data_IF_082844966780
#
_entry.id   IF_082844966780
#
_cell.length_a   1.000
_cell.length_b   1.000
_cell.length_c   1.000
_cell.angle_alpha   90.00
_cell.angle_beta   90.00
_cell.angle_gamma   90.00
#
_symmetry.space_group_name_H-M   'P 1'
#
loop_
_entity.id
_entity.type
_entity.pdbx_description
1 polymer ?
#
# COMPACT_ATOMS: atom_id res chain seq x y z
N UNK A 1 -11.86 17.36 -0.66
CA UNK A 1 -10.71 17.82 -1.15
C UNK A 1 -9.48 16.86 -1.11
N UNK A 2 -8.47 17.34 -1.72
CA UNK A 2 -7.25 15.99 -1.65
C UNK A 2 -6.92 15.11 -0.92
N UNK A 3 -6.87 16.29 0.70
CA UNK A 3 -6.03 16.09 1.59
C UNK A 3 -7.27 14.78 2.62
N UNK A 4 -8.52 15.83 2.35
CA UNK A 4 -9.85 14.33 3.07
C UNK A 4 -9.64 12.80 2.71
N UNK A 5 -9.12 12.63 1.40
CA UNK A 5 -9.19 11.51 0.40
C UNK A 5 -8.21 10.76 1.20
N UNK A 6 -7.32 11.40 1.74
CA UNK A 6 -6.13 10.25 2.42
C UNK A 6 -6.14 10.31 4.09
N UNK A 7 -6.67 11.40 4.52
CA UNK A 7 -7.20 11.21 5.98
C UNK A 7 -8.61 10.63 6.09
N UNK A 8 -9.66 10.45 5.33
CA UNK A 8 -10.79 9.79 5.75
C UNK A 8 -10.97 8.42 5.52
N UNK A 9 -10.39 7.65 4.94
CA UNK A 9 -10.71 6.57 4.16
C UNK A 9 -9.23 5.97 4.53
N UNK A 10 -9.25 5.19 6.12
CA UNK A 10 -8.52 3.79 6.50
C UNK A 10 -8.77 2.50 5.61
N UNK A 11 -10.16 2.24 5.10
CA UNK A 11 -9.95 0.74 5.09
C UNK A 11 -9.82 0.28 3.36
N UNK A 12 -9.06 1.49 2.73
CA UNK A 12 -8.71 1.58 1.18
C UNK A 12 -7.42 1.49 1.04
N UNK A 13 -7.26 0.58 0.14
CA UNK A 13 -5.62 0.95 -1.13
C UNK A 13 -5.84 2.54 -1.40
N UNK A 14 -4.92 2.78 -1.71
CA UNK A 14 -4.85 4.36 -2.26
C UNK A 14 -3.73 4.59 -3.24
N UNK A 15 -4.12 4.47 -4.81
CA UNK A 15 -3.61 4.59 -5.49
C UNK A 15 -3.36 6.75 -5.70
N UNK A 16 -2.29 6.65 -6.06
CA UNK A 16 -1.98 8.30 -6.32
C UNK A 16 -0.86 8.62 -7.60
N UNK A 17 -1.60 9.33 -8.37
CA UNK A 17 -0.79 9.70 -9.78
C UNK A 17 -0.69 11.38 -10.11
N UNK A 18 0.74 11.76 -9.72
CA UNK A 18 1.51 13.08 -9.50
C UNK A 18 1.27 13.67 -11.29
N UNK A 19 0.77 14.66 -11.49
CA UNK A 19 0.31 14.85 -12.88
C UNK A 19 1.16 16.35 -13.02
N UNK A 20 1.34 16.94 -12.12
CA UNK A 20 2.23 18.33 -11.73
C UNK A 20 2.66 18.57 -10.53
N UNK A 21 3.29 19.45 -10.63
CA UNK A 21 4.28 19.88 -9.52
C UNK A 21 4.90 19.21 -8.77
N UNK A 22 4.67 19.04 -6.94
CA UNK A 22 5.51 17.78 -6.10
C UNK A 22 4.57 18.30 -4.53
N UNK A 23 4.62 17.24 -3.49
CA UNK A 23 4.51 17.26 -2.29
C UNK A 23 5.33 16.45 -1.54
N UNK A 24 4.97 16.67 -0.01
CA UNK A 24 5.64 15.90 0.52
C UNK A 24 4.60 15.06 0.97
N UNK A 25 4.93 13.78 1.54
CA UNK A 25 4.50 12.41 1.66
C UNK A 25 4.97 12.09 3.33
N UNK A 26 4.28 12.23 4.13
CA UNK A 26 4.32 11.65 5.56
C UNK A 26 3.77 10.44 5.68
N UNK A 27 4.97 9.26 6.12
CA UNK A 27 4.04 8.34 6.06
C UNK A 27 4.36 7.79 7.74
N UNK A 28 3.25 7.43 8.59
CA UNK A 28 3.69 7.00 9.85
C UNK A 28 3.30 5.78 10.06
N UNK A 29 4.27 4.92 10.35
CA UNK A 29 4.22 3.57 11.02
C UNK A 29 4.84 3.21 12.33
N UNK A 30 3.77 2.65 13.25
CA UNK A 30 4.72 2.35 14.83
C UNK A 30 5.50 3.82 15.20
N UNK A 31 6.13 4.24 15.17
CA UNK A 31 7.12 4.87 16.30
C UNK A 31 7.99 5.58 15.55
N UNK A 32 8.03 5.50 13.58
CA UNK A 32 8.80 5.66 12.67
C UNK A 32 8.46 6.72 11.78
N UNK A 33 8.99 7.92 11.07
CA UNK A 33 8.07 8.80 10.22
C UNK A 33 9.21 8.76 9.23
N UNK A 34 8.68 8.99 7.99
CA UNK A 34 9.62 8.09 6.53
C UNK A 34 8.45 10.08 5.58
N UNK A 35 9.48 10.71 5.48
CA UNK A 35 8.99 11.37 4.78
C UNK A 35 9.86 11.16 3.12
N UNK A 36 8.82 11.51 2.04
CA UNK A 36 9.07 11.08 0.49
C UNK A 36 8.19 12.44 -0.26
N UNK A 37 9.33 12.59 -0.73
CA UNK A 37 9.02 13.58 -2.09
C UNK A 37 8.36 13.35 -2.87
N UNK A 38 7.24 13.52 -3.46
CA UNK A 38 6.20 12.77 -4.31
C UNK A 38 6.51 14.36 -5.31
N UNK A 39 7.09 13.73 -7.10
CA UNK A 39 7.32 14.78 -8.10
C UNK A 39 5.98 14.09 -9.19
N UNK A 40 5.81 15.02 -10.16
CA UNK A 40 5.22 14.61 -11.54
C UNK A 40 6.19 13.58 -12.04
N UNK A 41 5.34 13.08 -12.60
CA UNK A 41 5.29 11.29 -12.80
C UNK A 41 5.47 10.43 -11.82
N UNK A 42 5.24 10.38 -10.42
CA UNK A 42 5.19 9.39 -9.62
C UNK A 42 3.83 8.95 -9.77
N UNK A 43 3.92 7.89 -9.11
CA UNK A 43 2.81 7.02 -8.54
C UNK A 43 3.14 6.61 -7.29
N UNK A 44 2.07 6.88 -6.67
CA UNK A 44 2.31 6.22 -5.10
C UNK A 44 1.42 5.37 -4.68
N UNK A 45 1.46 4.06 -3.95
CA UNK A 45 0.64 2.92 -4.32
C UNK A 45 0.39 2.93 -1.97
N UNK A 46 -0.99 3.20 -1.18
CA UNK A 46 -0.76 3.24 0.18
C UNK A 46 -1.37 2.14 0.73
N UNK A 47 -0.86 1.39 1.84
CA UNK A 47 -1.69 0.49 2.19
C UNK A 47 -3.10 0.71 3.55
N UNK A 48 -4.26 0.20 3.92
CA UNK A 48 -5.20 0.73 4.56
C UNK A 48 -4.15 0.79 6.00
N UNK A 49 -3.25 0.38 6.33
CA UNK A 49 -2.03 0.17 7.52
C UNK A 49 -1.75 1.60 7.58
N UNK A 50 -1.08 2.37 6.30
CA UNK A 50 -0.25 3.11 6.23
C UNK A 50 -0.68 4.56 6.52
N UNK A 51 -0.85 5.12 7.51
CA UNK A 51 -1.16 6.25 7.79
C UNK A 51 -0.49 7.43 7.25
N UNK A 52 -0.91 7.60 5.90
CA UNK A 52 -0.32 8.85 5.01
C UNK A 52 -1.04 10.67 5.66
N UNK A 53 0.30 11.38 6.01
CA UNK A 53 -0.07 12.85 5.25
C UNK A 53 0.63 13.75 4.44
N UNK A 54 -0.18 14.63 3.67
CA UNK A 54 0.17 15.00 2.64
C UNK A 54 0.62 16.71 3.21
N UNK A 55 1.40 16.98 3.05
CA UNK A 55 2.18 18.49 2.69
C UNK A 55 2.87 19.46 1.76
N UNK A 56 3.31 20.56 1.92
CA UNK A 56 4.23 20.76 1.38
C UNK A 56 3.83 20.92 -0.33
N UNK A 57 2.55 21.25 -0.62
CA UNK A 57 2.17 21.26 -1.82
C UNK A 57 3.17 22.33 -2.77
N UNK A 58 3.50 22.00 -3.98
CA UNK A 58 3.94 23.38 -5.03
C UNK A 58 2.62 23.73 -5.61
N UNK A 59 2.70 25.12 -6.41
CA UNK A 59 1.69 26.15 -6.45
C UNK A 59 0.87 25.30 -7.58
N UNK A 60 1.51 24.64 -8.18
CA UNK A 60 1.03 23.86 -9.95
C UNK A 60 0.89 22.15 -9.68
N UNK A 61 0.51 21.71 -7.94
CA UNK A 61 0.66 20.52 -7.83
C UNK A 61 -1.08 20.09 -8.41
N UNK A 62 -1.04 19.25 -9.04
CA UNK A 62 -1.94 18.42 -9.60
C UNK A 62 -1.75 17.26 -9.25
N UNK A 63 -2.82 16.28 -9.12
CA UNK A 63 -2.66 14.87 -9.25
C UNK A 63 -4.38 13.92 -9.05
N UNK A 64 -4.28 12.91 -9.47
CA UNK A 64 -5.30 12.24 -9.57
C UNK A 64 -5.05 10.97 -8.44
N UNK A 65 -6.37 10.84 -8.30
CA UNK A 65 -6.37 9.43 -6.80
C UNK A 65 -7.46 8.54 -6.80
N UNK A 66 -7.35 7.30 -7.09
CA UNK A 66 -8.16 6.33 -6.58
C UNK A 66 -8.65 5.33 -5.50
N UNK A 67 -9.68 5.26 -4.84
CA UNK A 67 -9.38 4.30 -3.52
C UNK A 67 -9.98 2.68 -3.97
N UNK A 68 -9.23 1.88 -3.55
CA UNK A 68 -9.40 0.29 -4.29
C UNK A 68 -9.14 -0.54 -2.87
N UNK A 69 -9.61 -1.85 -3.57
CA UNK A 69 -10.14 -3.01 -2.16
C UNK A 69 -8.69 -2.75 -1.48
N UNK A 70 -8.60 -3.48 0.14
CA UNK A 70 -6.69 -3.29 0.68
C UNK A 70 -5.95 -4.80 0.16
N UNK A 71 -7.03 -5.52 -0.95
CA UNK A 71 -6.13 -6.71 -1.39
C UNK A 71 -5.42 -6.61 -2.74
N UNK A 72 -5.52 -5.02 -3.28
CA UNK A 72 -4.80 -4.62 -3.97
C UNK A 72 -3.63 -4.44 -4.50
N UNK A 73 -2.46 -4.03 -2.69
CA UNK A 73 -1.33 -4.16 -2.32
C UNK A 73 -1.27 -4.40 -0.67
N UNK A 74 0.12 -4.77 -1.02
CA UNK A 74 0.49 -5.55 1.04
C UNK A 74 1.10 -4.68 1.57
N UNK A 75 2.08 -3.76 0.63
CA UNK A 75 2.63 -2.29 1.31
C UNK A 75 2.69 -0.89 0.49
N UNK A 76 3.78 -0.32 1.06
CA UNK A 76 3.17 1.10 0.38
C UNK A 76 4.42 1.07 -1.08
N UNK A 77 4.22 1.37 -1.97
CA UNK A 77 5.08 1.69 -3.03
C UNK A 77 5.35 3.16 -3.84
N UNK A 78 6.28 3.45 -4.34
CA UNK A 78 6.08 4.69 -5.03
C UNK A 78 7.21 3.85 -6.24
N UNK A 79 6.64 4.16 -7.04
CA UNK A 79 7.00 4.52 -8.59
C UNK A 79 7.65 5.13 -9.58
N UNK A 80 8.49 5.52 -10.25
CA UNK A 80 8.97 6.84 -11.11
C UNK A 80 8.23 5.85 -12.39
N UNK A 81 7.67 6.97 -13.11
CA UNK A 81 7.26 6.60 -14.11
C UNK A 81 8.04 7.46 -15.22
N UNK A 82 8.22 6.77 -16.71
CA UNK A 82 8.42 7.55 -17.74
C UNK A 82 7.29 7.85 -18.44
N UNK A 83 7.30 8.91 -19.13
CA UNK A 83 6.60 9.21 -20.04
C UNK A 83 4.88 8.54 -20.95
N UNK A 84 6.09 7.55 -21.16
CA UNK A 84 5.03 5.97 -22.00
C UNK A 84 3.87 5.24 -20.95
N UNK A 85 4.62 4.91 -19.92
CA UNK A 85 3.96 4.38 -18.39
C UNK A 85 3.04 4.89 -17.90
N UNK A 86 3.22 6.28 -17.60
CA UNK A 86 2.70 7.83 -16.87
C UNK A 86 1.09 7.41 -18.12
N UNK A 87 1.77 7.91 -19.36
CA UNK A 87 -0.09 8.07 -20.02
C UNK A 87 -0.42 6.72 -19.69
N UNK A 88 -0.03 5.60 -20.39
CA UNK A 88 -0.93 4.39 -19.80
C UNK A 88 -1.85 4.37 -18.67
N UNK A 89 -0.97 4.74 -17.88
CA UNK A 89 -2.06 4.30 -16.36
C UNK A 89 -2.93 5.53 -16.50
N UNK A 90 -2.04 6.57 -16.61
CA UNK A 90 -2.99 8.22 -16.69
C UNK A 90 -4.59 7.66 -17.57
N UNK A 91 -4.29 7.48 -18.77
CA UNK A 91 -5.79 6.80 -19.60
C UNK A 91 -6.61 5.96 -18.74
N UNK A 92 -6.40 4.48 -18.05
CA UNK A 92 -6.50 3.53 -17.51
C UNK A 92 -7.41 4.78 -16.09
N UNK A 93 -6.78 5.54 -15.83
CA UNK A 93 -7.69 6.75 -14.66
C UNK A 93 -8.97 7.24 -14.99
N UNK A 94 -8.29 7.64 -15.86
CA UNK A 94 -9.46 8.76 -16.68
C UNK A 94 -10.60 7.43 -17.31
N UNK A 95 -10.20 6.56 -17.82
CA UNK A 95 -11.30 5.05 -18.22
C UNK A 95 -12.29 4.92 -17.17
N UNK A 96 -11.01 4.45 -16.01
CA UNK A 96 -12.14 4.10 -14.67
C UNK A 96 -13.56 4.94 -13.89
N UNK A 97 -12.48 6.56 -14.43
CA UNK A 97 -13.66 7.34 -13.89
C UNK A 97 -15.03 7.61 -14.64
N UNK A 98 -15.09 6.82 -16.02
CA UNK A 98 -15.58 7.51 -16.85
C UNK A 98 -16.37 6.71 -17.31
N UNK A 99 -15.83 5.18 -16.52
CA UNK A 99 -17.24 4.14 -16.53
C UNK A 99 -17.75 4.03 -15.17
N UNK A 100 -17.63 5.18 -14.57
CA UNK A 100 -17.67 5.23 -12.98
C UNK A 100 -19.46 6.02 -12.96
N UNK A 101 -18.79 7.30 -13.77
CA UNK A 101 -19.64 8.50 -14.43
C UNK A 101 -21.28 7.89 -15.32
N UNK A 102 -20.81 6.76 -16.11
CA UNK A 102 -21.96 6.50 -16.85
C UNK A 102 -22.44 5.22 -16.69
N UNK A 103 -23.56 4.91 -17.31
CA UNK A 103 -24.85 3.66 -16.94
C UNK A 103 -23.59 2.69 -18.10
N UNK A 104 -23.46 1.45 -17.40
CA UNK A 104 -22.68 0.16 -18.16
C UNK A 104 -23.24 -0.94 -17.42
N UNK A 105 -23.69 -1.74 -18.15
CA UNK A 105 -24.72 -3.22 -18.13
C UNK A 105 -23.36 -3.65 -17.36
N UNK A 106 -22.84 -4.13 -17.82
CA UNK A 106 -21.04 -4.67 -17.51
C UNK A 106 -20.13 -3.93 -16.21
N UNK A 107 -20.59 -2.98 -15.69
CA UNK A 107 -19.70 -1.56 -14.90
C UNK A 107 -18.98 -2.29 -14.21
N UNK A 108 -19.06 -3.06 -13.60
CA UNK A 108 -18.30 -4.36 -12.54
C UNK A 108 -17.05 -4.94 -12.88
N UNK A 109 -17.54 -5.73 -13.92
CA UNK A 109 -16.65 -6.17 -14.72
C UNK A 109 -15.64 -5.54 -15.69
N UNK A 110 -16.11 -4.43 -16.11
CA UNK A 110 -15.26 -3.12 -16.67
C UNK A 110 -14.33 -2.76 -15.95
N UNK A 111 -14.65 -2.52 -14.67
CA UNK A 111 -13.51 -1.82 -13.81
C UNK A 111 -12.56 -2.97 -12.96
N UNK A 112 -13.42 -4.15 -13.07
CA UNK A 112 -12.48 -5.21 -12.62
C UNK A 112 -11.52 -5.79 -13.57
N UNK A 113 -11.80 -5.48 -14.98
CA UNK A 113 -10.89 -5.57 -16.20
C UNK A 113 -9.69 -4.80 -16.37
N UNK A 114 -9.87 -3.30 -16.11
CA UNK A 114 -9.21 -2.19 -15.68
C UNK A 114 -7.93 -2.20 -14.77
N UNK A 115 -8.31 -3.01 -13.86
CA UNK A 115 -7.52 -2.83 -12.59
C UNK A 115 -7.25 -3.95 -12.53
N UNK A 116 -7.37 -5.38 -13.33
CA UNK A 116 -5.99 -6.48 -13.95
C UNK A 116 -5.21 -5.82 -14.56
N UNK A 117 -5.25 -4.58 -15.84
CA UNK A 117 -4.52 -4.14 -16.84
C UNK A 117 -3.12 -3.51 -16.12
N UNK A 118 -3.82 -2.58 -15.22
CA UNK A 118 -3.18 -1.75 -14.31
C UNK A 118 -2.22 -2.21 -13.19
N UNK A 119 -2.59 -3.58 -12.94
CA UNK A 119 -1.82 -4.49 -11.86
C UNK A 119 -0.63 -4.97 -13.18
N UNK A 120 -1.08 -5.49 -14.22
CA UNK A 120 0.34 -5.87 -15.05
C UNK A 120 0.94 -5.16 -15.29
N UNK A 121 0.73 -3.90 -15.82
CA UNK A 121 1.70 -2.73 -15.73
C UNK A 121 2.49 -2.23 -14.75
N UNK A 122 1.96 -2.27 -13.55
CA UNK A 122 2.52 -1.73 -12.08
C UNK A 122 3.56 -3.42 -11.70
N UNK A 123 3.16 -4.81 -12.06
CA UNK A 123 4.09 -5.66 -11.98
C UNK A 123 5.57 -5.63 -12.84
N UNK A 124 5.71 -4.72 -14.37
CA UNK A 124 6.29 -4.97 -15.22
C UNK A 124 7.46 -3.47 -14.53
N UNK A 125 6.96 -2.71 -13.44
CA UNK A 125 7.58 -1.48 -12.91
C UNK A 125 8.85 -1.55 -11.57
N UNK A 126 9.77 -0.88 -11.81
CA UNK A 126 10.85 -0.94 -10.72
C UNK A 126 9.88 -0.02 -9.91
N UNK A 127 9.98 -0.44 -8.41
CA UNK A 127 9.29 -0.04 -7.06
C UNK A 127 10.56 0.31 -6.33
N UNK A 128 10.45 1.67 -5.47
CA UNK A 128 10.72 2.25 -4.51
C UNK A 128 10.26 1.79 -3.35
N UNK A 129 10.48 1.47 -2.30
CA UNK A 129 9.64 0.83 -1.44
C UNK A 129 9.86 1.62 -0.05
N UNK A 130 8.55 2.55 -0.03
CA UNK A 130 8.58 3.47 0.72
C UNK A 130 8.03 3.05 2.29
N UNK A 131 8.85 1.84 2.78
CA UNK A 131 8.70 1.37 3.76
C UNK A 131 9.88 1.88 4.85
N UNK A 132 9.73 2.08 6.06
CA UNK A 132 10.76 2.61 6.83
C UNK A 132 11.59 1.69 7.63
N UNK A 133 11.33 0.48 7.71
CA UNK A 133 12.82 -0.26 7.81
C UNK A 133 12.42 -1.73 6.73
N UNK A 134 13.55 -2.54 6.20
CA UNK A 134 13.51 -3.57 6.51
C UNK A 134 12.97 -4.45 7.16
N UNK A 135 13.60 -4.29 8.59
CA UNK A 135 13.61 -4.91 10.05
C UNK A 135 12.06 -5.03 10.45
N UNK A 136 10.80 -3.86 9.97
CA UNK A 136 9.79 -4.32 10.68
C UNK A 136 8.85 -4.54 9.69
N UNK A 137 8.82 -4.50 8.59
CA UNK A 137 8.17 -5.40 7.10
C UNK A 137 8.82 -7.00 7.54
N UNK A 138 9.37 -7.71 7.90
CA UNK A 138 9.86 -9.26 7.92
C UNK A 138 9.14 -9.15 9.65
N UNK A 139 9.27 -8.54 10.79
CA UNK A 139 9.16 -8.93 11.91
C UNK A 139 7.36 -8.80 12.06
N UNK A 140 6.99 -7.84 10.88
CA UNK A 140 5.22 -7.94 11.20
C UNK A 140 4.89 -9.25 10.31
N UNK A 141 5.49 -9.70 9.14
CA UNK A 141 5.59 -10.76 8.42
C UNK A 141 5.26 -12.41 9.54
N UNK A 142 6.48 -12.00 10.08
CA UNK A 142 6.95 -13.15 10.98
C UNK A 142 5.67 -13.43 12.31
N UNK A 143 5.02 -12.22 12.76
CA UNK A 143 4.10 -11.84 13.57
C UNK A 143 2.54 -12.66 12.92
N UNK A 144 2.54 -12.03 11.67
CA UNK A 144 1.15 -12.45 11.43
C UNK A 144 1.32 -13.84 11.35
N UNK A 145 2.39 -14.40 10.57
CA UNK A 145 2.40 -16.13 10.34
C UNK A 145 2.31 -16.54 11.60
N UNK A 146 2.56 -16.04 12.48
CA UNK A 146 2.83 -16.17 14.37
C UNK A 146 1.30 -16.40 14.51
N UNK A 147 0.66 -15.73 14.36
CA UNK A 147 -1.11 -15.46 14.65
C UNK A 147 -1.85 -16.33 13.82
N UNK A 148 -1.43 -16.83 12.61
CA UNK A 148 -2.10 -18.10 12.00
C UNK A 148 -1.62 -18.86 12.22
N UNK A 149 -0.62 -19.87 12.77
CA UNK A 149 -0.33 -20.62 13.44
C UNK A 149 -0.40 -20.72 15.15
N UNK A 150 -0.63 -19.42 16.03
CA UNK A 150 -1.18 -19.73 16.99
C UNK A 150 -2.76 -20.03 17.13
N UNK A 151 -3.73 -19.84 15.73
CA UNK A 151 -5.31 -19.76 15.91
C UNK A 151 -5.69 -20.93 15.21
N UNK A 152 -4.91 -21.51 15.07
CA UNK A 152 -4.76 -23.46 14.20
C UNK A 152 -4.31 -24.12 15.50
N UNK A 153 -3.80 -23.67 15.93
CA UNK A 153 -2.89 -24.69 17.28
C UNK A 153 -3.59 -24.26 18.73
N UNK A 154 -3.69 -23.51 19.38
CA UNK A 154 -3.85 -22.87 20.28
C UNK A 154 -3.99 -23.67 21.64
N UNK A 155 -5.40 -24.72 20.86
CA UNK A 155 -5.58 -25.53 21.72
C UNK A 155 -4.54 -26.84 21.74
N UNK A 156 -3.77 -27.33 21.11
CA UNK A 156 -3.01 -28.36 21.36
C UNK A 156 -1.92 -27.83 21.78
N UNK A 157 -1.03 -27.25 21.53
CA UNK A 157 0.05 -26.60 21.40
C UNK A 157 0.01 -25.02 21.97
N UNK A 158 0.52 -24.72 23.28
CA UNK A 158 0.78 -23.88 23.81
C UNK A 158 2.03 -23.46 24.39
N UNK A 159 3.05 -24.44 24.08
CA UNK A 159 4.65 -23.53 24.25
C UNK A 159 5.15 -23.24 22.78
N UNK A 160 5.40 -21.52 23.02
CA UNK A 160 6.53 -20.86 22.06
C UNK A 160 7.03 -21.49 21.28
N UNK A 161 7.91 -22.25 21.70
CA UNK A 161 8.82 -23.07 21.07
C UNK A 161 8.59 -23.81 19.86
N UNK A 162 7.19 -24.79 19.79
CA UNK A 162 6.68 -24.80 18.77
C UNK A 162 6.28 -24.23 17.78
N UNK A 163 5.98 -22.73 18.15
CA UNK A 163 5.65 -21.48 17.02
C UNK A 163 7.18 -21.46 16.14
N UNK A 164 7.89 -20.98 17.43
CA UNK A 164 9.53 -20.99 16.84
C UNK A 164 10.22 -21.74 16.03
N UNK A 165 9.83 -22.87 16.21
CA UNK A 165 10.33 -23.85 15.09
C UNK A 165 9.72 -24.01 14.03
N UNK A 166 8.14 -23.83 14.28
CA UNK A 166 7.27 -23.75 12.79
C UNK A 166 7.97 -22.13 11.85
N UNK A 167 8.22 -21.30 12.64
CA UNK A 167 8.70 -20.13 11.82
C UNK A 167 10.23 -19.59 11.42
N UNK A 168 10.85 -21.20 11.92
CA UNK A 168 12.47 -21.16 11.92
C UNK A 168 13.56 -19.65 12.43
N UNK A 169 12.71 -19.56 13.82
CA UNK A 169 13.86 -18.12 13.97
C UNK A 169 13.55 -18.73 15.72
N UNK A 170 14.62 -18.04 16.94
CA UNK A 170 14.70 -18.69 18.13
C UNK A 170 12.98 -18.11 18.99
N UNK A 171 13.58 -18.66 20.21
CA UNK A 171 12.19 -18.65 20.86
C UNK A 171 12.30 -17.02 21.50
N UNK A 172 13.41 -17.37 22.04
CA UNK A 172 13.85 -15.65 22.19
C UNK A 172 13.57 -14.20 21.48
N UNK A 173 13.48 -14.26 19.93
CA UNK A 173 13.38 -13.53 19.05
C UNK A 173 11.88 -13.46 19.17
N UNK A 174 10.82 -14.66 18.94
CA UNK A 174 9.67 -14.93 18.86
C UNK A 174 9.04 -13.68 20.02
N UNK A 175 9.55 -14.58 21.16
CA UNK A 175 8.92 -13.66 22.38
C UNK A 175 8.97 -12.32 22.47
N UNK A 176 10.48 -11.71 21.94
CA UNK A 176 10.31 -10.38 21.89
C UNK A 176 9.42 -9.77 20.59
N UNK A 177 9.18 -10.27 20.11
CA UNK A 177 8.43 -9.85 18.92
C UNK A 177 7.08 -9.30 19.04
N UNK A 178 6.78 -10.84 19.67
CA UNK A 178 5.21 -10.57 20.83
C UNK A 178 4.82 -9.54 21.40
N UNK A 179 6.22 -9.17 22.11
CA UNK A 179 6.14 -8.26 22.84
C UNK A 179 6.04 -6.50 22.36
N UNK A 180 6.76 -6.61 21.31
CA UNK A 180 7.05 -5.48 20.56
C UNK A 180 5.81 -4.87 19.95
N UNK A 181 4.37 -5.79 19.53
CA UNK A 181 3.69 -5.78 18.49
C UNK A 181 2.05 -6.13 19.10
N UNK A 182 2.20 -6.60 20.22
CA UNK A 182 1.03 -6.99 21.33
C UNK A 182 0.62 -5.73 22.13
#
# INVERSE_FOLDING_TARGET
>A
SFCSMFAEHTLFTKLLLVQRGSCLLQLHEDDAEQSVQLTAHNMLITTPKEVASVSNFSADFEAEGILVDESFAKQAQRYKLNDTKYKSISDIFHFVCDIVRHQHINKIEMIRSMFNVLRLIIDELPYEQCSVSRDLGHKKEVYEVFLHHLYRNYRKERQIRFYADKLNVSTAYLSRLVKEIS
#
